data_IF_824534257666
#
_entry.id   IF_824534257666
#
_cell.length_a   1.000
_cell.length_b   1.000
_cell.length_c   1.000
_cell.angle_alpha   90.00
_cell.angle_beta   90.00
_cell.angle_gamma   90.00
#
_symmetry.space_group_name_H-M   'P 1'
#
loop_
_entity.id
_entity.type
_entity.pdbx_description
1 polymer ?
#
# COMPACT_ATOMS: atom_id res chain seq x y z
N UNK A 1 50.40 9.17 12.05
CA UNK A 1 50.60 9.22 13.78
C UNK A 1 50.60 10.67 13.61
N UNK A 2 50.14 11.12 15.32
CA UNK A 2 50.01 12.42 15.91
C UNK A 2 49.04 13.85 15.51
N UNK A 3 48.18 14.02 16.62
CA UNK A 3 48.05 14.23 17.94
C UNK A 3 46.66 14.03 18.36
N UNK A 4 46.11 13.89 19.57
CA UNK A 4 44.93 14.23 20.58
C UNK A 4 45.14 15.69 20.34
N UNK A 5 43.60 15.83 20.67
CA UNK A 5 43.91 17.30 21.10
C UNK A 5 42.19 17.24 22.32
N UNK A 6 42.55 17.13 23.64
CA UNK A 6 41.93 16.70 24.95
C UNK A 6 41.38 18.28 24.81
N UNK A 7 40.48 18.41 24.62
CA UNK A 7 39.76 20.07 25.15
C UNK A 7 38.73 19.65 26.24
N UNK A 8 39.14 20.04 27.39
CA UNK A 8 38.63 19.96 28.98
C UNK A 8 37.68 21.29 28.96
N UNK A 9 36.82 21.53 28.76
CA UNK A 9 35.73 22.72 29.68
C UNK A 9 35.49 22.25 30.60
N UNK A 10 35.87 23.14 31.65
CA UNK A 10 34.97 22.88 33.32
C UNK A 10 34.39 24.58 33.41
N UNK A 11 33.21 24.95 33.20
CA UNK A 11 32.77 26.30 33.43
C UNK A 11 31.69 26.12 34.10
N UNK A 12 31.54 27.30 34.90
CA UNK A 12 30.58 26.82 36.32
C UNK A 12 29.22 27.60 36.12
N UNK A 13 28.74 28.32 34.80
CA UNK A 13 27.96 29.08 34.57
C UNK A 13 26.96 29.07 32.92
N UNK A 14 25.81 29.34 32.81
CA UNK A 14 24.94 28.41 32.17
C UNK A 14 24.60 29.40 31.14
N UNK A 15 25.72 30.31 30.38
CA UNK A 15 25.45 30.69 29.36
C UNK A 15 25.98 30.73 28.04
N UNK A 16 25.64 30.27 26.72
CA UNK A 16 26.40 30.79 25.69
C UNK A 16 27.87 30.15 24.41
N UNK A 17 26.92 30.01 23.70
CA UNK A 17 27.42 30.46 22.16
C UNK A 17 27.62 29.76 20.64
N UNK A 18 27.40 29.67 19.77
CA UNK A 18 26.99 28.53 18.34
C UNK A 18 28.73 29.08 17.96
N UNK A 19 29.28 27.69 17.87
CA UNK A 19 30.69 27.32 17.03
C UNK A 19 29.89 27.17 15.48
N UNK A 20 30.27 27.80 14.07
CA UNK A 20 30.75 27.59 13.08
C UNK A 20 31.97 28.22 13.15
N UNK A 21 32.97 27.23 11.79
CA UNK A 21 32.50 26.28 10.55
C UNK A 21 33.82 25.96 10.26
N UNK A 22 34.24 24.97 9.86
CA UNK A 22 34.91 24.22 8.39
C UNK A 22 34.71 22.97 7.93
N UNK A 23 34.51 22.67 6.35
CA UNK A 23 33.84 21.88 5.82
C UNK A 23 33.66 20.33 6.33
N UNK A 24 32.70 19.41 6.34
CA UNK A 24 33.10 18.06 6.89
C UNK A 24 32.78 17.46 8.03
N UNK A 25 32.36 17.97 9.43
CA UNK A 25 31.97 16.99 10.09
C UNK A 25 30.65 17.40 11.01
N UNK A 26 29.65 16.95 11.22
CA UNK A 26 28.46 16.90 12.06
C UNK A 26 28.79 16.07 13.39
N UNK A 27 28.30 16.73 14.50
CA UNK A 27 28.32 16.68 15.73
C UNK A 27 27.19 16.22 16.37
N UNK A 28 26.96 15.17 17.05
CA UNK A 28 26.02 14.82 17.59
C UNK A 28 26.22 15.12 19.30
N UNK A 29 25.43 15.56 20.13
CA UNK A 29 25.61 15.61 21.68
C UNK A 29 24.31 14.88 22.15
N UNK A 30 24.66 13.92 23.66
CA UNK A 30 23.37 13.25 24.37
C UNK A 30 23.85 13.25 25.74
N UNK A 31 22.75 14.17 26.36
CA UNK A 31 23.64 14.37 27.85
C UNK A 31 23.14 12.90 28.79
N UNK A 32 24.08 13.09 29.80
CA UNK A 32 23.60 12.21 31.14
C UNK A 32 24.26 12.71 32.28
N UNK A 33 23.27 12.68 32.68
CA UNK A 33 23.62 13.19 34.28
C UNK A 33 23.99 12.65 35.56
N UNK A 34 24.72 12.47 36.78
CA UNK A 34 25.29 13.08 37.25
C UNK A 34 26.83 12.58 37.40
N UNK A 35 27.83 14.03 37.81
CA UNK A 35 29.01 14.13 37.35
C UNK A 35 29.94 13.34 36.77
N UNK A 36 30.65 14.40 35.98
CA UNK A 36 32.16 14.17 34.95
C UNK A 36 31.75 13.86 33.40
N UNK A 37 32.17 14.22 32.46
CA UNK A 37 33.01 13.90 31.23
C UNK A 37 31.86 14.03 29.69
N UNK A 38 31.77 14.99 29.21
CA UNK A 38 31.66 14.66 27.82
C UNK A 38 32.63 13.85 26.72
N UNK A 39 32.31 12.54 26.47
CA UNK A 39 32.91 11.71 25.61
C UNK A 39 32.44 12.02 24.14
N UNK A 40 32.57 13.50 23.57
CA UNK A 40 32.76 13.23 22.23
C UNK A 40 33.43 12.57 21.67
N UNK A 41 33.06 10.81 20.71
CA UNK A 41 33.38 10.13 19.64
C UNK A 41 33.69 10.67 18.44
N UNK A 42 34.44 11.06 17.72
CA UNK A 42 34.43 11.18 16.47
C UNK A 42 34.67 10.18 15.58
N UNK A 43 33.43 10.03 15.23
CA UNK A 43 32.81 9.24 14.05
C UNK A 43 33.93 9.98 13.05
N UNK A 44 34.58 8.73 12.02
CA UNK A 44 35.49 9.00 11.17
C UNK A 44 34.75 8.63 9.65
N UNK A 45 34.09 9.72 9.17
CA UNK A 45 33.59 9.36 7.67
C UNK A 45 32.44 8.51 7.77
N UNK A 46 31.39 8.55 8.08
CA UNK A 46 29.96 8.02 7.20
C UNK A 46 29.60 9.68 6.80
N UNK A 47 29.97 9.29 5.38
CA UNK A 47 29.28 10.08 4.34
C UNK A 47 27.69 9.81 5.01
N UNK A 48 27.06 10.79 5.82
CA UNK A 48 25.31 10.38 5.12
C UNK A 48 24.80 10.66 3.70
N UNK A 49 25.33 9.63 3.34
CA UNK A 49 24.58 9.50 1.87
C UNK A 49 22.76 9.55 1.92
N UNK A 50 22.79 10.72 1.66
CA UNK A 50 21.15 11.07 1.78
C UNK A 50 21.17 10.61 0.04
N UNK A 51 20.59 8.75 0.24
CA UNK A 51 20.23 8.25 -1.20
C UNK A 51 18.61 8.94 -1.00
N UNK A 52 18.93 9.92 -2.25
CA UNK A 52 17.03 10.46 -2.89
C UNK A 52 16.43 9.29 -3.86
N UNK A 53 15.09 9.33 -3.39
CA UNK A 53 14.54 8.47 -4.07
C UNK A 53 14.35 8.55 -5.80
N UNK A 54 14.56 7.81 -6.17
CA UNK A 54 14.05 7.84 -7.98
C UNK A 54 13.50 7.00 -8.65
N UNK A 55 12.91 7.09 -9.87
CA UNK A 55 11.97 5.66 -10.44
C UNK A 55 12.55 4.98 -10.52
N UNK A 56 11.70 4.08 -10.40
CA UNK A 56 11.52 2.20 -9.93
C UNK A 56 12.74 2.13 -8.48
N UNK A 57 12.55 3.32 -7.81
CA UNK A 57 13.32 2.88 -6.82
C UNK A 57 11.65 1.86 -5.73
N UNK A 58 11.80 1.16 -4.99
CA UNK A 58 11.08 0.09 -4.10
C UNK A 58 10.99 1.09 -3.37
N UNK A 59 10.38 1.88 -2.39
CA UNK A 59 9.90 2.35 -1.55
C UNK A 59 8.70 1.64 -0.46
N UNK A 60 8.73 1.72 1.04
CA UNK A 60 7.68 1.35 1.24
C UNK A 60 7.37 2.82 2.54
N UNK A 61 6.02 3.21 1.99
CA UNK A 61 5.42 4.12 2.40
C UNK A 61 3.98 4.16 3.47
N UNK A 62 3.87 4.94 4.22
CA UNK A 62 2.16 5.28 5.12
C UNK A 62 2.07 6.43 4.56
N UNK A 63 0.52 6.23 4.41
CA UNK A 63 -0.06 7.50 4.04
C UNK A 63 -1.76 7.47 4.74
N UNK A 64 -2.28 8.58 4.84
CA UNK A 64 -3.69 8.90 4.59
C UNK A 64 -4.14 10.09 4.15
N UNK A 65 -4.85 9.58 3.21
CA UNK A 65 -6.19 10.53 2.24
C UNK A 65 -6.67 11.20 2.95
N UNK A 66 -6.81 12.38 2.37
CA UNK A 66 -7.89 13.11 3.08
C UNK A 66 -8.63 14.04 1.40
N UNK A 67 -10.24 14.73 2.35
CA UNK A 67 -10.51 15.45 1.14
C UNK A 67 -10.44 17.22 1.88
N UNK A 68 -10.98 17.82 1.10
CA UNK A 68 -10.66 19.06 1.79
C UNK A 68 -11.75 19.32 2.90
N UNK A 69 -12.45 18.69 3.39
CA UNK A 69 -13.65 18.80 4.60
C UNK A 69 -13.04 17.89 5.98
N UNK A 70 -11.78 17.36 5.75
CA UNK A 70 -11.07 16.72 6.24
C UNK A 70 -11.40 15.37 6.96
N UNK A 71 -12.43 14.94 6.31
CA UNK A 71 -12.74 13.73 6.03
C UNK A 71 -11.91 12.67 5.37
N UNK A 72 -11.79 11.50 6.05
CA UNK A 72 -10.49 10.44 5.13
C UNK A 72 -11.15 9.40 4.41
N UNK A 73 -10.65 9.34 3.24
CA UNK A 73 -10.99 8.22 2.31
C UNK A 73 -10.26 7.14 2.20
N UNK A 74 -8.98 7.22 2.58
CA UNK A 74 -8.20 6.10 2.68
C UNK A 74 -6.83 6.37 2.85
N UNK A 75 -6.00 5.35 3.82
CA UNK A 75 -5.30 5.06 4.84
C UNK A 75 -4.27 3.81 4.88
N UNK A 76 -3.36 3.51 5.35
CA UNK A 76 -2.33 2.64 5.77
C UNK A 76 -2.65 2.11 7.18
N UNK A 77 -2.84 2.87 7.62
CA UNK A 77 -3.57 2.64 8.89
C UNK A 77 -4.43 2.05 9.52
N UNK A 78 -4.49 0.79 9.82
CA UNK A 78 -5.68 0.04 10.80
C UNK A 78 -6.22 1.16 11.53
N UNK A 79 -5.46 1.70 13.14
CA UNK A 79 -6.50 2.64 13.40
C UNK A 79 -6.99 4.06 13.07
N UNK A 80 -6.39 4.65 12.42
CA UNK A 80 -6.86 5.85 11.18
C UNK A 80 -7.91 4.98 10.64
N UNK A 81 -7.95 4.25 10.43
CA UNK A 81 -9.21 3.43 9.23
C UNK A 81 -10.50 3.15 10.33
N UNK A 82 -10.32 2.73 11.33
CA UNK A 82 -10.91 2.46 12.41
C UNK A 82 -11.64 3.54 12.72
N UNK A 83 -11.16 4.49 13.35
CA UNK A 83 -11.58 5.74 13.56
C UNK A 83 -12.72 6.73 12.74
N UNK A 84 -12.08 6.34 11.41
CA UNK A 84 -12.93 7.27 10.28
C UNK A 84 -13.74 6.51 9.57
N UNK A 85 -14.21 5.22 10.12
CA UNK A 85 -15.28 4.10 9.53
C UNK A 85 -14.98 3.74 8.44
N UNK A 86 -13.86 3.45 7.84
CA UNK A 86 -13.55 3.48 6.57
C UNK A 86 -12.45 1.87 6.78
N UNK A 87 -12.40 1.41 7.34
CA UNK A 87 -12.00 -0.19 7.85
C UNK A 87 -12.42 -1.45 7.72
N UNK A 88 -11.35 -1.42 6.34
CA UNK A 88 -11.62 -3.00 5.77
C UNK A 88 -11.07 -3.71 6.81
N UNK A 89 -11.71 -5.35 6.93
CA UNK A 89 -10.98 -6.78 7.43
C UNK A 89 -10.32 -7.20 6.69
N UNK A 90 -10.69 -7.46 5.17
CA UNK A 90 -9.42 -7.45 4.19
C UNK A 90 -8.27 -7.17 3.56
N UNK A 91 -8.27 -5.36 4.51
CA UNK A 91 -6.90 -4.91 4.07
C UNK A 91 -6.15 -4.97 4.74
N UNK A 92 -4.98 -4.59 3.57
CA UNK A 92 -3.61 -5.04 4.46
C UNK A 92 -3.22 -3.13 5.13
N UNK A 93 -2.98 -3.71 6.48
CA UNK A 93 -2.09 -2.20 7.05
C UNK A 93 -1.13 -2.35 7.52
N UNK A 94 -0.22 -1.04 7.68
CA UNK A 94 1.40 -0.73 8.53
C UNK A 94 1.96 -0.61 7.05
N UNK A 95 1.36 -0.28 6.35
CA UNK A 95 1.93 0.76 4.92
C UNK A 95 2.38 -0.46 3.42
N UNK A 96 1.79 -0.01 2.53
CA UNK A 96 2.41 -0.39 1.27
C UNK A 96 3.58 0.17 0.56
N UNK A 97 3.96 -1.45 -0.07
CA UNK A 97 5.39 -0.98 -0.69
C UNK A 97 4.99 -1.16 -2.39
N UNK A 98 5.43 0.04 -3.01
CA UNK A 98 5.39 0.71 -4.26
C UNK A 98 6.35 1.07 -4.84
N UNK A 99 6.43 1.40 -6.83
CA UNK A 99 7.54 1.63 -7.06
C UNK A 99 7.31 2.93 -7.57
N UNK A 100 8.13 3.60 -7.48
CA UNK A 100 8.42 5.29 -7.99
C UNK A 100 8.23 5.34 -9.15
N UNK A 101 7.31 6.22 -9.69
CA UNK A 101 6.98 5.97 -11.22
C UNK A 101 6.40 4.90 -11.96
N UNK A 102 5.91 4.03 -11.04
CA UNK A 102 4.82 2.39 -12.10
C UNK A 102 3.38 3.22 -12.03
N UNK A 103 3.05 4.54 -10.80
CA UNK A 103 1.74 4.44 -11.02
C UNK A 103 1.28 3.45 -10.32
N UNK A 104 1.23 2.95 -9.33
CA UNK A 104 1.00 2.54 -7.98
C UNK A 104 0.44 3.29 -6.99
N UNK A 105 0.40 4.46 -7.03
CA UNK A 105 -0.61 5.93 -6.50
C UNK A 105 -1.26 6.50 -7.15
N UNK A 106 -2.20 7.51 -6.86
CA UNK A 106 -2.27 8.47 -7.57
C UNK A 106 -1.05 9.54 -7.90
N UNK A 107 -1.28 10.16 -9.20
CA UNK A 107 -0.27 10.51 -10.23
C UNK A 107 0.28 11.64 -9.04
N UNK A 108 -0.18 12.27 -8.51
CA UNK A 108 0.50 13.61 -7.57
C UNK A 108 0.73 12.90 -6.76
N UNK A 109 1.43 12.09 -5.79
CA UNK A 109 1.54 11.14 -4.75
C UNK A 109 2.94 10.69 -5.13
N UNK A 110 2.90 9.91 -6.57
CA UNK A 110 4.16 9.13 -7.29
C UNK A 110 4.82 9.96 -7.80
N UNK A 111 4.70 11.38 -8.15
CA UNK A 111 5.40 12.17 -8.68
C UNK A 111 6.46 13.11 -7.64
N UNK A 112 5.07 13.48 -6.34
CA UNK A 112 6.29 13.99 -5.35
C UNK A 112 7.15 12.80 -4.35
N UNK A 113 7.06 11.67 -4.89
CA UNK A 113 8.08 10.74 -3.92
C UNK A 113 9.42 11.50 -4.28
N UNK A 114 9.80 11.72 -6.09
CA UNK A 114 10.89 11.98 -6.55
C UNK A 114 11.82 13.14 -5.41
N UNK A 115 12.83 12.84 -5.52
CA UNK A 115 14.50 13.79 -4.81
C UNK A 115 13.53 13.86 -3.76
N UNK A 116 13.15 12.99 -2.62
CA UNK A 116 12.69 12.81 -1.59
C UNK A 116 13.59 12.00 -0.84
N UNK A 117 13.87 11.92 0.44
CA UNK A 117 14.64 10.75 1.48
C UNK A 117 13.77 10.25 2.04
N UNK A 118 14.49 9.22 2.48
CA UNK A 118 13.86 8.01 3.43
C UNK A 118 14.11 8.81 4.83
N UNK A 119 12.68 8.42 5.47
CA UNK A 119 12.28 9.41 6.85
C UNK A 119 11.33 10.41 6.18
N UNK A 120 11.64 11.10 4.91
CA UNK A 120 10.37 12.12 4.91
C UNK A 120 8.94 11.97 5.02
N UNK A 121 9.11 13.17 5.91
CA UNK A 121 7.27 12.92 6.21
C UNK A 121 6.74 14.30 5.88
N UNK A 122 5.55 14.59 5.27
CA UNK A 122 4.81 15.87 4.66
C UNK A 122 3.43 15.66 4.16
N UNK A 123 3.02 16.57 4.11
CA UNK A 123 1.59 16.86 3.45
C UNK A 123 1.50 17.45 1.74
N UNK A 124 0.70 16.58 1.16
CA UNK A 124 0.59 17.20 -0.27
C UNK A 124 -0.77 17.56 -0.73
N UNK A 125 -1.26 18.79 -1.02
CA UNK A 125 -2.34 18.92 -1.76
C UNK A 125 -2.19 18.25 -2.84
N UNK A 126 -2.92 17.56 -3.64
CA UNK A 126 -3.02 17.10 -5.01
C UNK A 126 -4.27 17.41 -5.80
N UNK A 127 -3.81 18.20 -6.57
CA UNK A 127 -5.15 18.96 -7.83
C UNK A 127 -6.11 17.59 -8.27
N UNK A 128 -7.26 17.88 -8.43
CA UNK A 128 -8.26 16.80 -9.55
C UNK A 128 -7.55 16.41 -10.69
N UNK A 129 -6.97 16.76 -11.11
CA UNK A 129 -6.11 16.25 -12.45
C UNK A 129 -4.73 15.35 -12.01
N UNK A 130 -4.43 15.52 -11.50
CA UNK A 130 -3.25 14.43 -10.68
C UNK A 130 -3.88 13.63 -9.66
N UNK A 131 -5.64 13.43 -9.12
CA UNK A 131 -5.80 12.33 -8.15
C UNK A 131 -6.37 11.58 -8.83
N UNK A 132 -7.70 11.76 -8.96
CA UNK A 132 -8.96 10.81 -9.45
C UNK A 132 -9.23 11.50 -10.61
N UNK A 133 -8.87 12.34 -11.11
CA UNK A 133 -9.46 12.84 -12.54
C UNK A 133 -10.43 14.05 -12.39
N UNK A 134 -9.89 14.72 -13.56
CA UNK A 134 -11.23 16.01 -13.60
C UNK A 134 -12.36 15.46 -13.96
N UNK A 135 -13.64 16.09 -13.20
CA UNK A 135 -14.98 16.08 -13.71
C UNK A 135 -15.53 16.22 -14.78
N UNK A 136 -15.96 14.92 -15.88
CA UNK A 136 -16.14 15.48 -17.21
C UNK A 136 -17.92 15.23 -16.84
N UNK A 137 -18.24 16.95 -17.71
CA UNK A 137 -19.49 17.15 -17.95
C UNK A 137 -20.34 16.21 -19.02
N UNK A 138 -19.27 15.69 -19.65
CA UNK A 138 -20.06 14.79 -21.20
C UNK A 138 -20.30 13.34 -20.56
N UNK A 139 -19.83 12.89 -19.30
CA UNK A 139 -20.13 11.67 -18.80
C UNK A 139 -21.38 11.81 -18.15
N UNK A 140 -21.86 12.77 -17.85
CA UNK A 140 -23.52 12.89 -17.05
C UNK A 140 -24.20 12.89 -18.59
N UNK A 141 -25.14 12.03 -17.97
CA UNK A 141 -25.67 11.79 -19.43
C UNK A 141 -27.00 11.65 -18.68
N UNK A 142 -28.22 11.75 -19.44
CA UNK A 142 -29.86 11.68 -19.52
C UNK A 142 -30.33 10.35 -19.55
N UNK A 143 -30.69 9.45 -18.48
CA UNK A 143 -30.95 7.76 -18.66
C UNK A 143 -32.12 7.71 -18.58
N UNK A 144 -33.24 6.65 -19.55
CA UNK A 144 -34.56 6.84 -19.02
C UNK A 144 -34.55 6.01 -17.62
N UNK A 145 -35.64 6.42 -16.53
CA UNK A 145 -36.15 5.87 -15.54
C UNK A 145 -36.43 4.33 -16.02
N UNK A 146 -37.07 3.86 -17.62
CA UNK A 146 -37.04 2.45 -17.94
C UNK A 146 -36.03 1.39 -17.65
N UNK A 147 -34.68 1.97 -18.05
CA UNK A 147 -33.24 1.56 -18.09
C UNK A 147 -32.66 1.01 -17.26
N UNK A 148 -33.53 1.42 -15.30
CA UNK A 148 -32.98 1.27 -13.89
C UNK A 148 -34.28 0.42 -13.33
N UNK A 149 -35.15 0.37 -14.20
CA UNK A 149 -36.50 -0.10 -13.54
C UNK A 149 -36.29 -1.43 -12.37
N UNK A 150 -35.39 -2.28 -13.38
CA UNK A 150 -34.98 -3.57 -12.27
C UNK A 150 -34.29 -3.35 -11.30
N UNK A 151 -33.35 -2.27 -11.25
CA UNK A 151 -32.52 -2.02 -10.06
C UNK A 151 -33.31 -1.31 -8.90
N UNK A 152 -34.44 -1.12 -8.97
CA UNK A 152 -35.53 0.62 -8.00
C UNK A 152 -36.17 -0.68 -7.45
N UNK A 153 -36.40 -2.00 -7.66
CA UNK A 153 -37.56 -2.76 -7.16
C UNK A 153 -38.31 -2.11 -6.57
N UNK A 154 -39.33 -1.81 -5.61
CA UNK A 154 -40.33 -0.69 -5.33
C UNK A 154 -39.96 0.44 -4.60
N UNK A 155 -38.71 0.61 -4.94
CA UNK A 155 -38.07 1.85 -4.27
C UNK A 155 -38.32 3.11 -5.73
N UNK A 156 -38.50 4.01 -4.98
CA UNK A 156 -38.30 5.83 -6.38
C UNK A 156 -36.86 5.66 -6.49
N UNK A 157 -36.58 6.21 -7.43
CA UNK A 157 -35.54 6.66 -7.73
C UNK A 157 -34.80 7.94 -6.79
N UNK A 158 -33.82 8.22 -6.62
CA UNK A 158 -33.33 9.61 -5.58
C UNK A 158 -32.69 10.11 -6.09
N UNK A 159 -31.74 11.01 -5.64
CA UNK A 159 -30.51 11.87 -6.06
C UNK A 159 -29.63 10.85 -4.95
N UNK A 160 -28.45 10.61 -5.56
CA UNK A 160 -27.43 10.16 -4.84
C UNK A 160 -27.83 8.58 -4.81
N UNK A 161 -28.61 8.21 -5.03
CA UNK A 161 -28.60 6.81 -5.24
C UNK A 161 -27.91 6.23 -7.05
N UNK A 162 -26.81 5.06 -6.46
CA UNK A 162 -25.95 4.40 -7.23
C UNK A 162 -27.06 3.74 -8.66
N UNK A 163 -26.74 3.61 -10.10
CA UNK A 163 -27.50 2.72 -10.45
C UNK A 163 -26.42 2.27 -11.84
N UNK A 164 -26.86 1.25 -12.44
CA UNK A 164 -25.78 0.98 -13.43
C UNK A 164 -26.74 0.81 -14.70
N UNK A 165 -26.12 1.04 -15.60
CA UNK A 165 -26.77 1.30 -16.65
C UNK A 165 -25.88 0.97 -18.11
N UNK A 166 -26.05 0.01 -18.56
CA UNK A 166 -25.23 -0.07 -20.21
C UNK A 166 -24.04 -0.77 -19.55
N UNK A 167 -23.78 -1.21 -17.90
CA UNK A 167 -22.97 -1.80 -17.65
C UNK A 167 -21.99 -0.85 -16.99
N UNK A 168 -21.89 0.46 -16.95
CA UNK A 168 -21.24 1.36 -16.46
C UNK A 168 -22.25 1.46 -15.06
N UNK A 169 -21.30 1.90 -13.81
CA UNK A 169 -21.64 2.55 -12.61
C UNK A 169 -21.92 3.77 -12.81
N UNK A 170 -23.05 4.66 -11.98
CA UNK A 170 -23.29 6.02 -12.21
C UNK A 170 -23.73 6.27 -10.62
N UNK A 171 -23.93 7.90 -10.42
CA UNK A 171 -24.90 8.02 -9.36
C UNK A 171 -26.01 9.01 -10.07
N UNK A 172 -27.27 8.91 -9.76
CA UNK A 172 -28.66 10.07 -10.02
C UNK A 172 -28.06 11.13 -9.45
N UNK A 173 -28.03 12.11 -10.01
CA UNK A 173 -27.80 13.77 -9.47
C UNK A 173 -29.00 14.13 -9.65
N UNK A 174 -30.25 13.75 -10.67
CA UNK A 174 -31.26 15.03 -10.58
C UNK A 174 -32.33 13.74 -11.22
N UNK A 175 -33.32 14.25 -10.83
CA UNK A 175 -34.61 13.64 -11.33
C UNK A 175 -35.69 15.10 -12.36
N UNK A 176 -36.01 14.26 -13.70
CA UNK A 176 -36.58 15.44 -14.59
C UNK A 176 -37.61 14.67 -14.93
N UNK A 177 -38.98 14.54 -14.80
CA UNK A 177 -39.96 14.40 -15.08
C UNK A 177 -39.37 12.70 -15.14
N UNK A 178 -39.51 11.96 -16.43
CA UNK A 178 -39.47 10.32 -16.31
C UNK A 178 -37.99 9.85 -16.83
N UNK A 179 -37.15 11.05 -16.42
CA UNK A 179 -35.65 10.87 -16.99
C UNK A 179 -34.89 10.63 -15.90
N UNK A 180 -33.37 10.47 -15.69
CA UNK A 180 -32.17 10.42 -14.40
C UNK A 180 -31.36 11.25 -15.05
N UNK A 181 -30.77 12.65 -14.51
CA UNK A 181 -29.31 13.04 -14.54
C UNK A 181 -28.45 11.89 -13.93
N UNK A 182 -27.81 10.98 -14.84
CA UNK A 182 -26.90 10.44 -13.98
C UNK A 182 -25.02 10.23 -14.33
N UNK A 183 -24.51 10.80 -13.22
CA UNK A 183 -23.12 11.01 -13.55
C UNK A 183 -22.32 9.87 -13.53
N UNK A 184 -21.34 9.45 -14.64
CA UNK A 184 -20.44 8.62 -14.85
C UNK A 184 -19.37 8.62 -14.54
N UNK A 185 -18.82 9.48 -13.94
CA UNK A 185 -17.86 10.01 -13.77
C UNK A 185 -17.38 9.33 -11.97
N UNK A 186 -15.46 8.99 -12.44
CA UNK A 186 -15.21 8.48 -11.02
C UNK A 186 -15.77 8.91 -9.57
N UNK A 187 -16.08 8.33 -8.46
CA UNK A 187 -16.90 9.21 -7.34
C UNK A 187 -15.78 9.85 -6.55
N UNK A 188 -14.66 10.12 -6.98
CA UNK A 188 -13.99 11.16 -6.36
C UNK A 188 -12.90 11.95 -7.45
N UNK A 189 -13.75 11.96 -8.62
CA UNK A 189 -13.74 13.04 -9.87
C UNK A 189 -13.90 14.75 -9.32
N UNK A 190 -12.76 15.31 -9.98
CA UNK A 190 -13.39 16.66 -9.71
C UNK A 190 -12.93 17.06 -8.52
N UNK A 191 -12.89 16.38 -7.29
CA UNK A 191 -11.97 16.99 -5.87
C UNK A 191 -10.97 16.84 -5.78
N UNK A 192 -9.93 17.61 -5.40
CA UNK A 192 -8.83 18.05 -4.45
C UNK A 192 -8.78 17.06 -3.45
N UNK A 193 -7.58 16.11 -3.48
CA UNK A 193 -7.33 15.66 -1.88
C UNK A 193 -5.50 15.87 -1.45
N UNK A 194 -6.28 15.51 -0.12
CA UNK A 194 -4.54 16.33 0.79
C UNK A 194 -4.11 14.66 1.09
N UNK A 195 -3.09 14.56 0.59
CA UNK A 195 -2.07 13.18 1.41
C UNK A 195 -1.13 13.63 2.52
N UNK A 196 -0.86 12.77 3.88
CA UNK A 196 -0.08 12.89 4.93
C UNK A 196 0.48 11.74 4.34
N UNK A 197 2.01 11.59 4.27
CA UNK A 197 2.98 10.10 4.19
C UNK A 197 3.79 10.35 4.43
N UNK A 198 4.36 9.22 4.67
CA UNK A 198 5.95 8.77 4.90
C UNK A 198 6.99 7.82 4.02
N UNK A 199 8.08 8.12 4.02
CA UNK A 199 8.70 7.21 3.10
C UNK A 199 9.19 6.65 4.15
N UNK A 200 8.87 5.03 4.35
CA UNK A 200 9.61 4.70 6.00
C UNK A 200 11.41 4.36 5.23
N UNK A 201 10.98 3.40 4.22
CA UNK A 201 12.40 2.53 4.26
C UNK A 201 12.29 2.79 2.38
N UNK A 202 13.95 2.82 1.47
CA UNK A 202 14.01 2.06 0.65
C UNK A 202 14.16 0.28 0.56
N UNK A 203 13.60 -0.16 -0.47
CA UNK A 203 13.60 -1.37 -0.29
C UNK A 203 15.01 -1.97 -1.39
N UNK A 204 15.68 -3.17 -1.00
CA UNK A 204 16.77 -2.95 -1.76
C UNK A 204 16.66 -4.80 -1.84
N UNK A 205 16.09 -5.79 -0.91
CA UNK A 205 16.02 -7.49 -0.62
C UNK A 205 15.00 -7.46 -1.92
N UNK A 206 15.49 -9.11 -2.95
CA UNK A 206 13.93 -8.98 -3.85
C UNK A 206 13.28 -9.98 -3.13
N UNK A 207 12.84 -10.35 -2.03
CA UNK A 207 11.91 -11.05 -0.90
C UNK A 207 11.01 -9.97 -0.30
N UNK A 208 11.18 -8.84 0.55
CA UNK A 208 10.27 -7.72 0.49
C UNK A 208 10.22 -7.20 -0.50
N UNK A 209 10.98 -6.73 -2.00
CA UNK A 209 9.92 -6.08 -3.23
C UNK A 209 8.86 -7.39 -3.87
N UNK A 210 9.33 -8.25 -3.84
CA UNK A 210 8.38 -9.36 -4.37
C UNK A 210 6.53 -9.49 -3.27
N UNK A 211 7.69 -9.63 -2.20
CA UNK A 211 5.94 -9.76 -1.50
C UNK A 211 5.11 -8.45 -1.39
N UNK A 212 5.79 -7.53 -1.34
CA UNK A 212 5.50 -5.77 -1.07
C UNK A 212 4.17 -5.73 -2.24
N UNK A 213 4.41 -6.10 -3.97
CA UNK A 213 4.27 -5.90 -4.96
C UNK A 213 3.03 -7.45 -4.95
N UNK A 214 2.99 -8.30 -4.41
CA UNK A 214 1.96 -9.11 -4.52
C UNK A 214 0.78 -8.54 -3.44
N UNK A 215 1.53 -7.74 -2.18
CA UNK A 215 0.49 -7.82 -1.16
C UNK A 215 -0.52 -6.65 -2.24
N UNK A 216 0.22 -5.32 -2.83
CA UNK A 216 -0.17 -4.81 -3.33
C UNK A 216 -1.41 -4.63 -4.49
N UNK A 217 -0.77 -5.81 -5.13
CA UNK A 217 -1.63 -6.38 -5.86
C UNK A 217 -2.88 -7.37 -5.84
N UNK A 218 -2.40 -8.31 -4.72
CA UNK A 218 -3.48 -9.14 -4.36
C UNK A 218 -4.60 -8.90 -2.61
N UNK A 219 -4.03 -7.92 -1.92
CA UNK A 219 -4.42 -7.74 -0.57
C UNK A 219 -4.14 -8.86 0.26
N UNK A 220 -2.80 -9.64 -0.20
CA UNK A 220 -2.53 -11.06 0.84
C UNK A 220 -1.24 -10.93 0.78
N UNK A 221 -0.74 -10.96 2.29
CA UNK A 221 0.90 -10.77 2.77
C UNK A 221 1.54 -12.16 2.80
N UNK A 222 0.73 -13.28 3.09
CA UNK A 222 1.30 -14.88 3.43
C UNK A 222 1.53 -15.87 1.92
N UNK A 223 1.93 -14.81 0.98
CA UNK A 223 2.37 -16.19 -0.38
C UNK A 223 4.02 -16.66 0.43
N UNK A 224 3.62 -17.81 0.05
CA UNK A 224 4.70 -18.30 -0.13
C UNK A 224 5.30 -18.41 -1.21
N UNK A 225 7.40 -17.86 -1.21
CA UNK A 225 7.85 -17.90 -2.45
C UNK A 225 9.59 -18.36 -1.96
N UNK A 226 10.01 -18.76 -2.96
CA UNK A 226 11.27 -19.00 -3.33
C UNK A 226 11.89 -18.03 -4.23
N UNK A 227 13.08 -17.03 -3.71
CA UNK A 227 13.86 -16.75 -5.00
C UNK A 227 15.27 -16.81 -4.83
N UNK A 228 15.57 -17.06 -6.25
CA UNK A 228 16.99 -17.76 -6.26
C UNK A 228 18.01 -16.42 -7.71
N UNK A 229 19.29 -16.39 -7.92
CA UNK A 229 19.23 -15.70 -9.06
C UNK A 229 18.70 -16.15 -10.50
N UNK A 230 18.44 -17.09 -10.51
CA UNK A 230 17.85 -17.71 -11.87
C UNK A 230 16.21 -17.88 -11.58
N UNK A 231 15.26 -17.33 -10.44
CA UNK A 231 14.33 -18.52 -10.34
C UNK A 231 13.32 -17.38 -9.13
N UNK A 232 12.11 -16.47 -9.80
CA UNK A 232 11.38 -16.52 -8.97
C UNK A 232 10.23 -17.04 -8.87
N UNK A 233 9.82 -17.87 -7.75
CA UNK A 233 8.98 -18.93 -7.41
C UNK A 233 7.51 -18.48 -5.97
N UNK A 234 6.65 -18.24 -7.02
CA UNK A 234 5.41 -18.29 -6.12
C UNK A 234 4.66 -18.83 -5.95
N UNK A 235 4.24 -19.78 -4.81
CA UNK A 235 3.19 -20.56 -4.40
C UNK A 235 1.42 -19.84 -4.37
N UNK A 236 0.91 -19.91 -5.06
CA UNK A 236 -0.58 -19.27 -5.28
C UNK A 236 -1.27 -20.37 -4.00
N UNK A 237 -1.96 -19.69 -3.03
CA UNK A 237 -3.13 -20.44 -2.48
C UNK A 237 -4.37 -20.56 -3.03
N UNK A 238 -4.80 -21.59 -2.93
CA UNK A 238 -5.87 -22.25 -3.90
C UNK A 238 -7.23 -21.32 -3.68
N UNK A 239 -6.94 -20.57 -3.02
CA UNK A 239 -8.41 -19.36 -2.56
C UNK A 239 -8.63 -18.22 -4.31
N UNK A 240 -7.34 -17.96 -4.46
CA UNK A 240 -6.67 -17.25 -5.68
C UNK A 240 -7.34 -17.49 -7.03
N UNK A 241 -7.63 -18.82 -6.67
CA UNK A 241 -7.98 -19.53 -8.51
C UNK A 241 -8.79 -18.91 -9.35
N UNK A 242 -9.95 -18.24 -8.61
CA UNK A 242 -10.94 -17.78 -9.21
C UNK A 242 -10.89 -15.95 -9.05
N UNK A 243 -10.30 -15.99 -8.35
CA UNK A 243 -10.21 -14.19 -7.32
C UNK A 243 -9.64 -13.47 -9.02
N UNK A 244 -10.96 -12.75 -9.16
CA UNK A 244 -11.09 -11.72 -10.28
C UNK A 244 -9.87 -10.57 -10.42
N UNK A 245 -8.91 -9.93 -9.01
CA UNK A 245 -8.47 -9.32 -8.74
C UNK A 245 -7.20 -9.95 -9.50
N UNK A 246 -6.54 -11.12 -8.76
CA UNK A 246 -5.41 -12.31 -9.62
C UNK A 246 -5.29 -12.52 -10.69
N UNK A 247 -6.55 -12.90 -11.26
CA UNK A 247 -7.05 -12.96 -12.97
C UNK A 247 -6.39 -12.03 -13.87
N UNK A 248 -6.78 -10.86 -13.16
CA UNK A 248 -6.24 -9.20 -13.90
C UNK A 248 -4.81 -8.92 -13.80
N UNK A 249 -4.53 -9.02 -12.87
CA UNK A 249 -2.90 -8.23 -12.13
C UNK A 249 -2.38 -9.53 -12.40
N UNK A 250 -2.09 -10.66 -12.58
CA UNK A 250 -1.13 -11.71 -12.99
C UNK A 250 -0.16 -11.47 -13.53
N UNK A 251 -0.56 -10.94 -15.12
CA UNK A 251 0.32 -10.63 -16.07
C UNK A 251 1.29 -9.33 -15.78
N UNK A 252 0.32 -8.43 -14.98
CA UNK A 252 1.37 -7.03 -14.88
C UNK A 252 2.38 -7.36 -13.76
N UNK A 253 1.58 -8.21 -12.84
CA UNK A 253 2.58 -8.62 -11.47
C UNK A 253 3.46 -9.39 -12.45
N UNK A 254 3.52 -10.45 -12.82
CA UNK A 254 4.95 -10.68 -13.63
C UNK A 254 6.17 -10.06 -14.51
N UNK A 255 5.44 -8.96 -15.38
CA UNK A 255 6.07 -8.36 -16.29
C UNK A 255 7.37 -7.26 -14.89
N UNK A 256 6.28 -6.73 -14.12
CA UNK A 256 7.17 -5.82 -13.20
C UNK A 256 7.80 -7.01 -11.90
N UNK A 257 7.96 -7.69 -11.78
CA UNK A 257 8.63 -8.83 -10.85
C UNK A 257 10.01 -9.19 -11.93
N UNK A 258 9.79 -9.82 -12.63
CA UNK A 258 11.14 -9.48 -13.91
C UNK A 258 11.88 -8.77 -14.15
N UNK A 259 11.09 -7.32 -14.30
CA UNK A 259 12.00 -6.32 -14.74
C UNK A 259 12.26 -5.79 -13.87
N UNK A 260 11.65 -5.80 -12.46
CA UNK A 260 12.09 -5.07 -11.68
C UNK A 260 13.42 -5.86 -10.56
N UNK A 261 13.53 -6.87 -10.72
CA UNK A 261 13.90 -8.13 -9.83
C UNK A 261 15.30 -8.65 -10.76
N UNK A 262 15.42 -8.19 -12.04
CA UNK A 262 16.49 -8.68 -13.14
C UNK A 262 16.23 -9.99 -13.16
N UNK A 263 15.46 -10.85 -12.58
CA UNK A 263 15.45 -12.16 -12.99
C UNK A 263 14.35 -12.71 -14.17
N UNK A 264 14.84 -13.40 -14.75
CA UNK A 264 14.20 -13.91 -16.18
C UNK A 264 12.81 -15.03 -15.90
N UNK A 265 13.17 -16.03 -14.93
CA UNK A 265 12.36 -17.02 -15.01
C UNK A 265 11.48 -16.53 -13.67
N UNK A 266 10.02 -16.73 -13.90
CA UNK A 266 8.95 -16.39 -12.72
C UNK A 266 7.72 -17.42 -13.09
N UNK A 267 7.87 -18.54 -12.06
CA UNK A 267 6.80 -19.30 -11.81
C UNK A 267 5.24 -19.00 -10.68
N UNK A 268 4.61 -19.19 -11.40
CA UNK A 268 3.09 -19.45 -10.80
C UNK A 268 2.74 -20.51 -10.54
N UNK A 269 3.16 -21.20 -9.00
CA UNK A 269 2.51 -22.66 -9.19
C UNK A 269 0.95 -22.80 -8.17
N UNK A 270 0.14 -23.21 -8.68
CA UNK A 270 -0.88 -23.44 -7.72
C UNK A 270 -0.43 -24.91 -7.86
N UNK A 271 -1.44 -25.26 -6.28
CA UNK A 271 -1.32 -26.65 -5.73
C UNK A 271 -2.90 -26.69 -5.58
N UNK A 272 -3.41 -28.00 -6.18
CA UNK A 272 -4.58 -28.70 -6.10
C UNK A 272 -4.62 -29.91 -5.55
N UNK A 273 -4.32 -30.18 -3.63
CA UNK A 273 -4.66 -31.17 -2.80
C UNK A 273 -5.24 -32.33 -3.59
N UNK A 274 -5.38 -33.32 -3.22
CA UNK A 274 -6.45 -34.05 -3.45
C UNK A 274 -7.00 -34.34 -2.26
N UNK A 275 -8.39 -34.21 -2.11
CA UNK A 275 -8.78 -34.47 -0.45
C UNK A 275 -9.71 -35.66 -0.86
N UNK A 276 -9.64 -37.08 -0.28
CA UNK A 276 -10.57 -38.01 -0.21
C UNK A 276 -11.97 -37.70 0.47
N UNK A 277 -12.71 -38.24 -0.43
CA UNK A 277 -14.12 -37.97 0.33
C UNK A 277 -14.29 -38.37 1.90
N UNK A 278 -14.63 -37.80 3.24
CA UNK A 278 -14.80 -37.89 4.10
C UNK A 278 -15.97 -38.96 4.56
N UNK A 279 -17.03 -39.74 3.25
CA UNK A 279 -17.30 -40.27 3.55
C UNK A 279 -17.62 -41.99 3.07
N UNK A 280 -16.04 -42.20 2.90
CA UNK A 280 -16.62 -43.21 2.46
C UNK A 280 -15.08 -44.19 3.20
N UNK A 281 -15.43 -44.46 5.09
CA UNK A 281 -14.86 -45.08 5.72
C UNK A 281 -15.49 -45.02 6.62
N UNK A 282 -16.67 -45.80 7.09
CA UNK A 282 -17.18 -46.37 7.83
C UNK A 282 -18.25 -47.58 7.72
N UNK A 283 -17.86 -48.44 6.70
CA UNK A 283 -18.74 -49.77 6.48
C UNK A 283 -17.74 -50.90 7.70
N UNK A 284 -18.53 -50.79 8.53
CA UNK A 284 -18.31 -51.74 9.91
C UNK A 284 -18.02 -53.30 9.14
N UNK A 285 -16.69 -53.46 9.34
CA UNK A 285 -16.69 -54.89 9.01
C UNK A 285 -17.00 -55.92 10.23
N UNK A 286 -17.90 -56.76 10.37
CA UNK A 286 -18.41 -57.66 10.82
C UNK A 286 -17.78 -58.91 11.26
N UNK A 287 -17.51 -58.89 12.64
CA UNK A 287 -16.39 -59.69 13.01
C UNK A 287 -17.43 -61.29 13.23
N UNK A 288 -16.77 -62.11 12.53
CA UNK A 288 -17.22 -63.26 12.71
C UNK A 288 -16.86 -63.75 14.22
N UNK A 289 -18.08 -64.06 14.86
CA UNK A 289 -18.25 -64.91 15.85
C UNK A 289 -17.85 -66.47 15.78
N UNK A 290 -16.19 -66.73 15.83
CA UNK A 290 -16.42 -68.10 16.03
C UNK A 290 -16.53 -68.79 17.32
N UNK A 291 -17.71 -69.43 18.06
CA UNK A 291 -17.87 -70.02 19.03
C UNK A 291 -16.84 -71.19 18.86
N UNK A 292 -16.19 -71.35 19.91
CA UNK A 292 -15.36 -72.19 20.63
C UNK A 292 -16.23 -73.02 21.17
N UNK A 293 -16.60 -74.31 20.92
CA UNK A 293 -17.30 -75.44 22.10
C UNK A 293 -16.97 -75.74 23.95
N UNK A 294 -18.16 -75.52 24.21
CA UNK A 294 -18.27 -77.04 25.57
C UNK A 294 -19.09 -77.74 25.82
#
# INVERSE_FOLDING_TARGET
MKYFLTVLFISPYPYFSLLCFDGKKFLKAQEYSRDTVYIITFIKGTELIYVAIEKGDFIKITYTGRFEDGQVFDTTSEEIAKENGIFNPRGIYGGDVVIVGSGHTIKGLDEDFVDKEVGYTGTLEIPPEKAFGVHNPALVESVSITKVATQLKDTRAYPGMEVEVDGKKGVVQKIIGRRLRVDFNHSLAGRAVTYEYTIEKKLDDSEEKARGLLALYTGASNMDMEITPELIRVIIPIEFSFNQRWLISKGRIAHELIENLGISNLEFVEKYPYAPNKDESEEPVASEEVETEE
#
